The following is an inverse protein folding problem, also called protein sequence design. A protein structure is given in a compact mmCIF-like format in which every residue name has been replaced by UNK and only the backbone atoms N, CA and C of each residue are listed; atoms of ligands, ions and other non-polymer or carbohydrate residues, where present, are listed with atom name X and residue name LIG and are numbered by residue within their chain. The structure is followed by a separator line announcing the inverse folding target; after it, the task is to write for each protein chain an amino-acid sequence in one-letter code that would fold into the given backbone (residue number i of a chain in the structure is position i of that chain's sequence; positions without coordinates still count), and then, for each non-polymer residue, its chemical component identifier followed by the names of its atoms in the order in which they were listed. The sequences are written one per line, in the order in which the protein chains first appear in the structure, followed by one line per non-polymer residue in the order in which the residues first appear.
data_IF_400859724469
#
_entry.id   IF_400859724469
#
_cell.length_a   1.000
_cell.length_b   1.000
_cell.length_c   1.000
_cell.angle_alpha   90.00
_cell.angle_beta   90.00
_cell.angle_gamma   90.00
#
_symmetry.space_group_name_H-M   'P 1'
#
loop_
_entity.id
_entity.type
_entity.pdbx_description
1 polymer ?
#
# COMPACT_ATOMS: atom_id res chain seq x y z
N UNK A 1 2.52 -18.69 -12.11
CA UNK A 1 2.21 -17.94 -11.18
C UNK A 1 1.87 -16.05 -11.60
N UNK A 2 3.05 -15.98 -12.34
CA UNK A 2 3.47 -14.60 -13.50
C UNK A 2 2.64 -14.67 -14.48
N UNK A 3 2.28 -16.10 -15.33
CA UNK A 3 1.24 -16.12 -16.51
C UNK A 3 -0.16 -15.75 -16.22
N UNK A 4 -0.49 -16.18 -14.96
CA UNK A 4 -1.96 -15.95 -14.61
C UNK A 4 -1.84 -14.78 -14.12
N UNK A 5 -1.47 -14.02 -13.53
CA UNK A 5 -1.53 -12.71 -13.47
C UNK A 5 -1.61 -11.72 -14.71
N UNK A 6 -1.14 -11.94 -15.51
CA UNK A 6 -0.95 -11.32 -17.15
C UNK A 6 -2.50 -11.85 -17.52
N UNK A 7 -2.88 -12.90 -17.98
CA UNK A 7 -3.54 -13.02 -18.61
C UNK A 7 -5.05 -12.38 -17.56
N UNK A 8 -5.17 -12.76 -16.62
CA UNK A 8 -5.92 -12.06 -15.61
C UNK A 8 -6.68 -10.18 -15.94
N UNK A 9 -5.46 -10.16 -16.00
CA UNK A 9 -5.11 -8.43 -16.16
C UNK A 9 -5.69 -7.91 -17.71
N UNK A 10 -5.19 -9.11 -18.42
CA UNK A 10 -5.59 -9.08 -20.28
C UNK A 10 -6.99 -9.17 -20.36
N UNK A 11 -7.63 -10.39 -19.65
CA UNK A 11 -9.01 -10.64 -19.56
C UNK A 11 -10.00 -9.85 -18.77
N UNK A 12 -9.81 -9.10 -17.95
CA UNK A 12 -10.37 -8.16 -17.12
C UNK A 12 -10.69 -6.83 -18.02
N UNK A 13 -9.61 -6.73 -19.06
CA UNK A 13 -9.46 -5.46 -19.38
C UNK A 13 -10.77 -5.63 -21.32
N UNK A 14 -10.28 -6.84 -21.72
CA UNK A 14 -11.33 -7.30 -22.79
C UNK A 14 -12.56 -7.49 -22.11
N UNK A 15 -13.15 -8.10 -20.96
CA UNK A 15 -14.20 -8.66 -20.59
C UNK A 15 -14.88 -7.03 -20.32
N UNK A 16 -14.11 -5.68 -19.78
CA UNK A 16 -14.66 -4.35 -19.15
C UNK A 16 -14.97 -3.99 -20.63
N UNK A 17 -14.64 -3.91 -21.66
CA UNK A 17 -14.32 -3.36 -23.10
C UNK A 17 -15.53 -4.05 -23.85
N UNK A 18 -15.71 -5.57 -23.31
CA UNK A 18 -16.74 -6.33 -24.32
C UNK A 18 -18.20 -6.01 -23.77
N UNK A 19 -17.93 -5.69 -22.30
CA UNK A 19 -19.49 -5.16 -21.69
C UNK A 19 -19.54 -3.66 -21.97
N UNK A 20 -18.46 -2.74 -21.82
CA UNK A 20 -18.88 -1.96 -22.75
C UNK A 20 -20.01 -1.53 -24.22
N UNK A 21 -19.20 -2.08 -24.70
CA UNK A 21 -19.34 -2.71 -26.50
C UNK A 21 -20.96 -3.21 -26.27
N UNK A 22 -21.21 -3.40 -25.79
CA UNK A 22 -22.57 -4.63 -25.63
C UNK A 22 -24.10 -3.22 -24.70
N UNK A 23 -23.59 -2.47 -23.99
CA UNK A 23 -24.62 -2.22 -23.24
C UNK A 23 -24.90 -0.82 -24.67
N UNK A 24 -26.33 -1.63 -25.17
CA UNK A 24 -26.87 -0.54 -26.10
C UNK A 24 -27.91 0.77 -24.95
N UNK A 25 -27.73 0.41 -24.32
CA UNK A 25 -28.46 2.16 -23.10
C UNK A 25 -27.74 2.82 -22.89
N UNK A 26 -26.35 2.86 -22.75
CA UNK A 26 -25.13 4.04 -22.69
C UNK A 26 -25.70 4.73 -23.78
N UNK A 27 -24.90 6.25 -23.73
CA UNK A 27 -25.41 7.54 -24.77
C UNK A 27 -24.00 7.21 -25.34
N UNK A 28 -23.37 7.71 -26.42
CA UNK A 28 -22.07 7.91 -26.88
C UNK A 28 -20.76 8.27 -25.80
N UNK A 29 -21.06 9.18 -24.86
CA UNK A 29 -20.22 9.99 -23.77
C UNK A 29 -20.37 9.20 -22.51
N UNK A 30 -20.85 8.45 -22.49
CA UNK A 30 -21.29 7.34 -21.19
C UNK A 30 -20.43 6.02 -21.69
N UNK A 31 -20.41 5.79 -23.10
CA UNK A 31 -19.68 4.59 -23.71
C UNK A 31 -18.18 4.97 -23.18
N UNK A 32 -17.59 5.99 -23.75
CA UNK A 32 -16.37 6.85 -24.41
C UNK A 32 -16.17 6.25 -22.67
N UNK A 33 -16.82 7.28 -21.50
CA UNK A 33 -16.08 7.23 -20.30
C UNK A 33 -15.83 5.73 -19.85
N UNK A 34 -17.10 4.95 -19.88
CA UNK A 34 -16.57 3.41 -19.60
C UNK A 34 -15.57 2.74 -20.00
N UNK A 35 -15.23 3.24 -21.27
CA UNK A 35 -13.51 2.63 -21.90
C UNK A 35 -12.60 3.01 -21.23
N UNK A 36 -12.65 4.36 -21.04
CA UNK A 36 -12.00 5.19 -20.31
C UNK A 36 -11.26 4.82 -18.86
N UNK A 37 -12.34 4.64 -18.18
CA UNK A 37 -12.38 4.12 -17.01
C UNK A 37 -11.70 2.58 -16.76
N UNK A 38 -12.15 2.07 -18.11
CA UNK A 38 -11.46 0.52 -17.89
C UNK A 38 -10.23 0.37 -18.08
N UNK A 39 -9.87 1.12 -19.42
CA UNK A 39 -8.52 1.48 -19.75
C UNK A 39 -7.55 2.02 -18.41
N UNK A 40 -8.25 3.02 -18.31
CA UNK A 40 -7.38 3.64 -16.34
C UNK A 40 -6.76 2.61 -15.21
N UNK A 41 -8.00 1.89 -15.01
CA UNK A 41 -8.19 0.43 -14.23
C UNK A 41 -6.96 -0.62 -14.71
N UNK A 42 -7.21 -0.92 -15.92
CA UNK A 42 -6.47 -1.56 -16.85
C UNK A 42 -4.87 -1.49 -16.32
N UNK A 43 -4.46 -0.12 -16.82
CA UNK A 43 -2.91 0.57 -16.40
C UNK A 43 -2.86 0.16 -15.44
N UNK A 44 -3.43 0.91 -14.02
CA UNK A 44 -3.50 0.40 -12.71
C UNK A 44 -2.64 -0.94 -12.13
N UNK A 45 -3.77 -1.91 -12.77
CA UNK A 45 -3.40 -3.25 -12.31
C UNK A 45 -2.04 -3.85 -12.59
N UNK A 46 -1.61 -3.42 -14.43
CA UNK A 46 -0.76 -3.55 -15.12
C UNK A 46 0.27 -3.42 -14.33
N UNK A 47 0.86 -1.88 -14.22
CA UNK A 47 1.20 -1.33 -13.36
C UNK A 47 2.05 -2.00 -11.99
N UNK A 48 0.92 -1.83 -11.35
CA UNK A 48 0.99 -2.99 -10.15
C UNK A 48 1.78 -4.18 -9.92
N UNK A 49 1.20 -5.23 -10.91
CA UNK A 49 1.92 -6.39 -10.95
C UNK A 49 3.42 -6.40 -11.55
N UNK A 50 3.63 -5.37 -12.43
CA UNK A 50 5.41 -5.22 -12.54
C UNK A 50 5.97 -4.60 -11.48
N UNK A 51 5.36 -3.83 -10.61
CA UNK A 51 5.95 -3.36 -9.23
C UNK A 51 5.83 -4.27 -8.42
N UNK A 52 4.94 -5.35 -8.16
CA UNK A 52 5.15 -6.17 -7.32
C UNK A 52 5.63 -7.36 -7.81
N UNK A 53 5.88 -7.44 -9.01
CA UNK A 53 7.21 -8.39 -9.18
C UNK A 53 8.51 -8.02 -9.10
N UNK A 54 8.51 -6.85 -8.99
CA UNK A 54 10.02 -6.58 -8.98
C UNK A 54 10.61 -6.39 -7.64
N UNK A 55 8.99 -5.87 -6.35
CA UNK A 55 9.74 -5.68 -5.18
C UNK A 55 9.16 -6.89 -4.10
N UNK A 56 8.64 -7.94 -4.78
CA UNK A 56 7.95 -9.00 -4.15
C UNK A 56 9.60 -10.02 -3.63
N UNK A 57 10.08 -10.10 -4.59
CA UNK A 57 11.58 -10.57 -4.48
C UNK A 57 12.40 -10.07 -2.86
N UNK A 58 12.60 -8.84 -3.11
CA UNK A 58 12.86 -8.15 -2.25
C UNK A 58 12.47 -8.08 -1.65
N UNK A 59 11.07 -8.61 -0.65
CA UNK A 59 10.29 -8.59 0.68
C UNK A 59 10.60 -10.23 0.66
N UNK A 60 10.72 -11.24 0.05
CA UNK A 60 10.54 -12.82 0.25
C UNK A 60 11.94 -12.75 1.00
N UNK A 61 13.51 -12.15 0.37
CA UNK A 61 15.12 -12.29 0.73
C UNK A 61 14.56 -11.73 2.14
N UNK A 62 14.08 -10.41 2.46
CA UNK A 62 13.51 -10.15 3.87
C UNK A 62 13.23 -10.83 5.12
N UNK A 63 11.77 -11.24 4.12
CA UNK A 63 11.14 -12.07 4.82
C UNK A 63 11.94 -13.86 5.69
N UNK A 64 12.95 -14.27 4.74
CA UNK A 64 13.89 -15.30 4.74
C UNK A 64 15.00 -14.60 5.61
N UNK A 65 15.55 -13.26 5.62
CA UNK A 65 16.47 -13.06 6.05
C UNK A 65 16.21 -13.56 7.91
N UNK A 66 15.06 -11.86 8.07
CA UNK A 66 14.37 -11.71 9.45
C UNK A 66 14.13 -13.56 10.16
N UNK A 67 13.68 -14.40 9.38
CA UNK A 67 13.41 -15.87 9.85
C UNK A 67 14.76 -16.50 10.48
N UNK A 68 15.63 -16.01 9.47
CA UNK A 68 16.55 -17.07 10.00
C UNK A 68 17.61 -16.30 11.10
N UNK A 69 17.47 -14.80 11.42
CA UNK A 69 18.42 -14.28 12.04
C UNK A 69 17.86 -13.95 12.92
N UNK A 70 18.62 -14.98 13.93
CA UNK A 70 18.05 -14.39 15.81
C UNK A 70 18.39 -13.32 16.59
N UNK A 71 19.32 -12.33 16.23
CA UNK A 71 20.00 -11.35 16.40
C UNK A 71 18.48 -10.45 16.27
N UNK A 72 17.77 -10.32 15.30
CA UNK A 72 16.82 -9.52 14.85
C UNK A 72 15.91 -9.10 16.23
N UNK A 73 15.26 -8.28 16.93
CA UNK A 73 14.57 -7.77 18.55
C UNK A 73 12.88 -7.63 18.17
N UNK A 74 12.76 -6.98 17.09
CA UNK A 74 11.32 -6.48 16.85
C UNK A 74 11.51 -6.09 15.18
N UNK A 75 10.35 -6.04 14.79
CA UNK A 75 9.69 -5.70 13.74
C UNK A 75 9.34 -4.95 13.12
N UNK A 76 9.14 -3.89 12.27
CA UNK A 76 7.83 -2.98 11.58
C UNK A 76 7.63 -2.94 10.76
N UNK A 77 6.53 -2.01 10.04
CA UNK A 77 6.09 -1.68 8.72
C UNK A 77 6.99 -0.69 8.43
N UNK A 78 7.95 -1.02 7.63
CA UNK A 78 8.02 0.20 6.38
C UNK A 78 7.55 0.49 5.34
N UNK A 79 7.58 1.45 4.92
CA UNK A 79 6.80 2.05 3.82
C UNK A 79 7.36 3.03 2.67
N UNK A 80 6.90 3.17 1.41
CA UNK A 80 7.24 4.21 0.49
C UNK A 80 6.82 5.48 1.03
N UNK A 81 6.78 6.56 0.06
CA UNK A 81 6.45 7.91 0.68
C UNK A 81 4.59 8.11 0.36
N UNK A 82 4.33 7.61 -0.73
CA UNK A 82 2.65 7.71 -0.73
C UNK A 82 2.02 6.20 0.10
N UNK A 83 2.49 6.16 1.18
CA UNK A 83 1.33 4.42 1.52
C UNK A 83 -0.26 4.95 1.55
N UNK A 84 -0.41 3.87 1.56
CA UNK A 84 -2.40 3.45 1.64
C UNK A 84 -2.55 4.00 3.26
N UNK A 85 -3.62 4.25 3.69
CA UNK A 85 -4.49 4.62 5.07
C UNK A 85 -3.97 3.39 5.78
N UNK A 86 -3.89 1.94 5.62
CA UNK A 86 -3.77 0.80 5.94
C UNK A 86 -2.04 0.93 6.73
N UNK A 87 -1.33 0.87 5.47
CA UNK A 87 -0.15 1.04 5.81
C UNK A 87 0.58 2.05 6.78
N UNK A 88 0.02 3.28 6.30
CA UNK A 88 0.32 4.13 7.13
C UNK A 88 0.12 4.04 9.03
N UNK A 89 -1.18 3.29 8.79
CA UNK A 89 -1.48 3.21 10.53
C UNK A 89 -0.56 2.04 10.62
N UNK A 90 0.04 1.05 9.94
CA UNK A 90 0.85 -0.19 10.15
C UNK A 90 2.10 0.34 10.77
N UNK A 91 2.55 1.02 9.88
CA UNK A 91 4.01 2.28 9.72
C UNK A 91 4.08 2.90 11.19
N UNK A 92 2.96 3.50 11.39
CA UNK A 92 3.02 4.43 12.94
C UNK A 92 3.05 3.91 13.96
N UNK A 93 2.71 2.43 13.83
CA UNK A 93 2.73 1.50 15.79
C UNK A 93 4.25 1.67 15.64
N UNK A 94 5.24 1.36 14.33
CA UNK A 94 7.18 1.04 15.02
C UNK A 94 6.99 -0.46 15.68
N UNK A 95 7.97 -0.36 15.88
CA UNK A 95 8.57 -1.55 16.31
C UNK A 95 8.27 -2.78 17.41
N UNK A 96 6.65 -3.15 16.87
CA UNK A 96 5.66 -3.66 17.72
C UNK A 96 5.73 -5.13 17.63
N UNK A 97 6.13 -5.38 16.56
CA UNK A 97 5.80 -7.26 15.95
C UNK A 97 6.95 -7.89 16.09
N UNK A 98 6.73 -9.18 16.50
CA UNK A 98 7.55 -10.41 16.13
C UNK A 98 7.96 -10.83 15.27
N UNK A 99 7.34 -11.10 14.43
CA UNK A 99 7.87 -11.61 12.80
C UNK A 99 7.24 -10.71 11.89
N UNK A 100 7.49 -10.59 10.62
CA UNK A 100 7.12 -10.60 9.07
C UNK A 100 5.77 -10.85 9.53
N UNK A 101 5.32 -12.31 9.61
CA UNK A 101 4.44 -13.12 9.78
C UNK A 101 2.93 -12.30 10.28
N UNK A 102 3.63 -11.66 12.06
CA UNK A 102 2.85 -10.96 12.49
C UNK A 102 2.55 -9.60 12.45
N UNK A 103 3.44 -8.76 11.74
CA UNK A 103 3.22 -7.37 11.14
C UNK A 103 2.02 -6.89 9.81
N UNK A 104 1.22 -8.28 9.54
CA UNK A 104 0.32 -8.02 8.80
C UNK A 104 0.93 -7.68 7.51
N UNK A 105 1.66 -8.94 7.00
CA UNK A 105 2.73 -8.35 5.74
C UNK A 105 2.17 -9.03 4.41
N UNK A 106 0.95 -9.04 4.34
CA UNK A 106 -0.16 -9.29 2.83
C UNK A 106 0.16 -7.89 2.15
N UNK A 107 0.89 -7.50 1.27
CA UNK A 107 0.50 -7.14 0.26
C UNK A 107 -0.13 -6.84 -0.69
N UNK A 108 -0.93 -5.46 -1.78
CA UNK A 108 -1.90 -5.55 -2.75
C UNK A 108 -0.76 -4.81 -3.67
N UNK A 109 -1.30 -4.90 -4.68
CA UNK A 109 -0.67 -4.73 -6.14
C UNK A 109 -0.17 -2.92 -5.78
N UNK A 110 0.48 -2.03 -6.60
CA UNK A 110 0.97 -0.82 -6.28
C UNK A 110 1.62 -0.34 -4.81
N UNK A 111 1.44 -1.38 -3.88
CA UNK A 111 2.22 -1.36 -2.24
C UNK A 111 3.42 -1.02 -2.94
N UNK A 112 3.72 -0.15 -1.86
CA UNK A 112 5.82 0.10 -1.45
C UNK A 112 5.85 -0.29 0.35
N UNK A 113 5.50 -1.16 0.39
CA UNK A 113 5.36 -1.45 2.44
C UNK A 113 6.57 -2.82 1.94
N UNK A 114 7.57 -2.49 2.90
CA UNK A 114 8.63 -3.68 3.78
C UNK A 114 8.24 -4.19 5.02
N UNK A 115 9.01 -4.77 5.16
CA UNK A 115 9.47 -5.18 6.60
C UNK A 115 11.04 -3.81 7.19
N UNK A 116 10.83 -3.74 8.28
CA UNK A 116 12.16 -3.12 8.72
C UNK A 116 12.10 -3.50 10.12
N UNK A 117 13.44 -4.29 10.74
CA UNK A 117 14.03 -4.51 11.73
C UNK A 117 14.84 -3.81 12.55
N UNK A 118 14.84 -3.77 13.94
CA UNK A 118 15.49 -3.52 14.80
C UNK A 118 16.79 -4.69 15.41
N UNK A 119 17.64 -4.66 15.68
CA UNK A 119 19.22 -5.37 16.49
C UNK A 119 18.90 -5.32 17.94
N UNK A 120 18.48 -3.64 18.13
CA UNK A 120 18.61 -3.11 19.15
C UNK A 120 17.36 -2.70 19.67
N UNK A 121 16.97 -2.80 21.18
CA UNK A 121 15.81 -2.09 21.72
C UNK A 121 15.76 -0.42 21.61
N UNK A 122 17.31 -0.10 21.46
CA UNK A 122 17.03 1.58 21.82
C UNK A 122 16.90 2.07 20.35
N UNK A 123 17.01 1.57 19.18
CA UNK A 123 17.00 1.68 17.96
C UNK A 123 16.21 2.44 17.45
N UNK A 124 16.21 4.02 16.99
CA UNK A 124 14.95 4.72 16.53
C UNK A 124 13.89 4.32 15.12
N UNK A 125 13.06 5.12 14.86
CA UNK A 125 12.50 4.95 13.88
C UNK A 125 13.04 5.14 13.14
N UNK A 126 13.07 4.93 11.34
CA UNK A 126 13.24 5.58 10.44
C UNK A 126 12.44 6.77 10.22
N UNK A 127 12.81 7.61 10.12
CA UNK A 127 12.09 9.34 10.26
C UNK A 127 10.54 9.13 9.48
N UNK A 128 10.55 8.64 8.44
CA UNK A 128 8.58 8.59 7.79
C UNK A 128 8.11 7.71 9.08
N UNK A 129 8.76 6.62 9.40
CA UNK A 129 7.61 5.84 10.78
C UNK A 129 7.55 6.65 11.64
N UNK A 130 8.31 7.58 12.23
CA UNK A 130 8.47 8.20 13.22
C UNK A 130 7.40 9.41 13.05
N UNK A 131 7.67 10.55 11.54
CA UNK A 131 6.44 11.44 11.54
C UNK A 131 4.87 10.59 11.27
N UNK A 132 4.66 9.28 10.56
CA UNK A 132 3.59 8.05 11.17
C UNK A 132 3.27 8.55 12.49
N UNK A 133 3.95 8.13 13.49
CA UNK A 133 3.77 7.75 14.77
C UNK A 133 3.87 8.68 15.13
N UNK A 134 4.39 10.06 15.06
CA UNK A 134 3.63 11.63 15.25
C UNK A 134 2.33 11.81 15.34
N UNK A 135 2.11 11.98 14.06
CA UNK A 135 0.37 12.21 12.92
C UNK A 135 -0.19 10.91 13.77
N UNK A 136 -0.34 9.82 13.86
CA UNK A 136 -1.14 8.65 14.68
C UNK A 136 -2.05 9.58 16.05
N UNK A 137 -0.87 9.85 16.92
CA UNK A 137 -0.93 10.46 18.53
C UNK A 137 -1.87 11.70 17.73
N UNK A 138 -1.50 12.69 17.19
CA UNK A 138 -2.07 13.97 16.81
C UNK A 138 -3.37 13.78 16.23
N UNK A 139 -3.52 12.55 15.76
CA UNK A 139 -4.80 12.60 14.86
C UNK A 139 -5.83 12.00 15.53
N UNK A 140 -5.45 10.81 16.28
CA UNK A 140 -5.96 10.40 16.39
C UNK A 140 -5.93 10.48 18.28
N UNK A 141 -6.11 11.56 18.66
CA UNK A 141 -5.85 12.40 19.89
C UNK A 141 -8.04 12.30 20.36
N UNK A 142 -8.37 11.72 21.61
CA UNK A 142 -9.78 11.54 21.66
C UNK A 142 -10.60 10.29 21.21
N UNK A 143 -9.70 9.98 20.05
CA UNK A 143 -10.57 8.72 19.57
C UNK A 143 -9.86 7.22 20.31
N UNK A 144 -10.50 6.11 20.12
CA UNK A 144 -9.78 4.72 20.28
C UNK A 144 -10.35 3.89 19.85
N UNK A 145 -9.20 2.42 19.51
CA UNK A 145 -9.93 1.30 18.58
C UNK A 145 -9.93 1.90 17.43
N UNK A 146 -11.57 1.43 16.28
CA UNK A 146 -11.47 1.64 15.41
C UNK A 146 -12.21 3.42 15.01
N UNK A 147 -12.67 3.86 15.83
CA UNK A 147 -12.65 5.06 15.73
C UNK A 147 -11.32 5.68 15.64
N UNK A 148 -10.12 5.73 16.24
CA UNK A 148 -8.86 6.08 15.92
C UNK A 148 -8.36 5.34 14.30
N UNK A 149 -8.89 4.45 14.35
CA UNK A 149 -8.30 3.91 12.79
C UNK A 149 -9.19 4.83 11.71
N UNK A 150 -10.07 4.92 11.91
CA UNK A 150 -11.13 5.72 10.96
C UNK A 150 -10.16 7.35 10.60
N UNK A 151 -10.22 7.55 11.84
CA UNK A 151 -9.54 9.21 12.03
C UNK A 151 -8.40 9.24 11.04
N UNK A 152 -7.26 8.70 11.77
CA UNK A 152 -6.17 8.57 10.74
C UNK A 152 -6.27 7.97 9.51
N UNK A 153 -6.77 7.02 8.61
CA UNK A 153 -6.64 7.09 7.61
C UNK A 153 -7.76 8.27 6.91
N UNK A 154 -8.79 8.73 7.13
CA UNK A 154 -9.51 9.73 6.50
C UNK A 154 -8.27 10.68 6.70
N UNK A 155 -7.70 11.00 7.36
CA UNK A 155 -6.35 12.28 7.49
C UNK A 155 -5.35 11.72 6.15
N UNK A 156 -5.15 10.76 5.93
CA UNK A 156 -4.17 10.10 5.02
C UNK A 156 -4.79 10.10 3.81
N UNK A 157 -6.03 9.54 3.52
CA UNK A 157 -7.09 10.40 2.23
C UNK A 157 -6.84 11.69 2.19
N UNK A 158 -6.93 12.26 2.81
CA UNK A 158 -6.89 14.07 2.82
C UNK A 158 -5.62 14.40 2.33
N UNK A 159 -4.67 14.07 2.61
CA UNK A 159 -3.40 14.37 2.57
C UNK A 159 -2.92 13.63 0.96
N UNK A 160 -3.50 12.76 0.62
CA UNK A 160 -3.51 12.37 -0.77
C UNK A 160 -4.15 13.31 -1.99
N UNK A 161 -5.68 13.30 -0.96
CA UNK A 161 -6.51 14.35 -1.93
C UNK A 161 -5.56 15.25 -2.11
N UNK A 162 -4.99 16.23 -1.43
CA UNK A 162 -4.53 17.79 -1.13
C UNK A 162 -3.40 17.59 -2.55
N UNK A 163 -2.31 16.84 -2.36
CA UNK A 163 -1.05 16.37 -3.33
C UNK A 163 -1.56 15.27 -4.44
N UNK A 164 -2.34 15.80 -4.98
CA UNK A 164 -1.57 13.80 -6.20
C UNK A 164 -0.82 14.22 -6.66
N UNK A 165 0.47 14.90 -6.75
CA UNK A 165 1.52 15.01 -8.03
C UNK A 165 2.84 15.23 -7.35
N UNK A 166 2.82 15.21 -5.98
CA UNK A 166 4.37 15.15 -5.25
C UNK A 166 4.72 13.69 -5.18
N UNK A 167 6.01 13.39 -5.27
CA UNK A 167 6.72 12.06 -4.82
C UNK A 167 6.93 12.59 -2.86
N UNK A 168 5.87 12.09 -2.55
CA UNK A 168 5.63 12.57 -1.05
C UNK A 168 6.28 12.03 0.00
N UNK A 169 7.75 12.48 0.00
CA UNK A 169 8.80 12.60 0.78
C UNK A 169 8.70 13.81 1.84
N UNK A 170 8.33 13.48 2.99
CA UNK A 170 8.46 13.96 4.30
C UNK A 170 9.17 16.39 3.58
N UNK A 171 8.35 17.17 4.14
CA UNK A 171 8.74 18.17 3.83
C UNK A 171 8.95 18.51 5.34
N UNK A 172 10.53 18.14 5.56
CA UNK A 172 11.47 18.84 6.43
C UNK A 172 10.62 20.13 6.78
#
# INVERSE_FOLDING_TARGET
YEDTLQKYAISRSTDSLDAARSDTTLTPDQAIKQIEDAHAAAGSVGSGTVDAAGIDGGRAVLDQAIRADRLVKRVARGTGPDPCGFCATAASRGFVYRSEATAGMKFHLNCHCFPIVRFTLESELPPLNAYFQKKWYEVTAGYSGQAAMKAFRRWIYAQRKANPTAPHGVHV
#
